data_IF_401723612611
#
_entry.id   IF_401723612611
#
_cell.length_a   1.000
_cell.length_b   1.000
_cell.length_c   1.000
_cell.angle_alpha   90.00
_cell.angle_beta   90.00
_cell.angle_gamma   90.00
#
_symmetry.space_group_name_H-M   'P 1'
#
loop_
_entity.id
_entity.type
_entity.pdbx_description
1 polymer ?
#
# COMPACT_ATOMS: atom_id res chain seq x y z
N UNK A 1 -15.40 -6.85 -6.19
CA UNK A 1 -14.82 -8.17 -5.70
C UNK A 1 -14.97 -7.71 -4.07
N UNK A 2 -16.21 -8.42 -3.54
CA UNK A 2 -15.34 -8.43 -2.46
C UNK A 2 -14.84 -9.93 -1.99
N UNK A 3 -13.43 -10.14 -1.57
CA UNK A 3 -12.31 -11.16 -1.36
C UNK A 3 -13.56 -11.89 0.20
N UNK A 4 -13.96 -12.59 -0.21
CA UNK A 4 -14.84 -13.49 0.70
C UNK A 4 -13.78 -14.46 1.26
N UNK A 5 -13.63 -14.44 2.67
CA UNK A 5 -12.11 -15.03 3.55
C UNK A 5 -10.91 -14.23 3.68
N UNK A 6 -11.03 -12.61 3.57
CA UNK A 6 -9.59 -12.09 3.90
C UNK A 6 -9.97 -11.31 5.36
N UNK A 7 -9.74 -11.68 6.87
CA UNK A 7 -9.74 -10.49 7.69
C UNK A 7 -8.60 -10.17 8.41
N UNK A 8 -8.09 -9.15 8.26
CA UNK A 8 -6.52 -8.55 8.59
C UNK A 8 -6.83 -7.71 9.54
N UNK A 9 -6.02 -7.93 10.99
CA UNK A 9 -6.46 -6.73 11.93
C UNK A 9 -4.44 -6.13 11.77
N UNK A 10 -4.19 -5.13 12.55
CA UNK A 10 -3.21 -4.35 12.28
C UNK A 10 -2.82 -3.43 13.30
N UNK A 11 -2.13 -3.53 14.17
CA UNK A 11 -1.63 -3.10 15.28
C UNK A 11 -0.22 -2.39 14.82
N UNK A 12 -0.22 -0.41 15.57
CA UNK A 12 0.91 -0.12 14.60
C UNK A 12 1.28 0.95 16.20
N UNK A 13 2.43 0.66 16.49
CA UNK A 13 2.96 1.27 17.14
C UNK A 13 4.31 2.33 16.56
N UNK A 14 4.35 3.07 17.66
CA UNK A 14 5.27 4.22 17.00
C UNK A 14 6.18 4.62 18.08
N UNK A 15 7.80 4.63 17.93
CA UNK A 15 8.76 4.96 18.81
C UNK A 15 9.40 6.15 18.18
N UNK A 16 9.68 7.30 19.03
CA UNK A 16 10.23 8.38 18.84
C UNK A 16 11.79 8.02 19.26
N UNK A 17 12.14 7.19 20.30
CA UNK A 17 13.25 6.86 20.65
C UNK A 17 13.57 5.86 19.56
N UNK A 18 14.78 6.84 18.41
CA UNK A 18 15.19 6.76 17.56
C UNK A 18 17.23 5.71 17.66
N UNK A 19 17.24 5.85 18.87
CA UNK A 19 18.56 5.41 19.54
C UNK A 19 19.10 3.93 19.00
N UNK A 20 19.73 3.77 18.18
CA UNK A 20 20.04 2.59 17.66
C UNK A 20 20.14 2.52 16.14
N UNK A 21 19.60 3.58 15.53
CA UNK A 21 19.61 3.20 14.34
C UNK A 21 21.03 3.95 13.07
N UNK A 22 21.40 3.12 12.51
CA UNK A 22 22.49 3.03 11.99
C UNK A 22 22.83 5.06 11.72
N UNK A 23 23.62 5.66 11.95
CA UNK A 23 23.77 6.99 11.41
C UNK A 23 24.01 7.79 10.16
N UNK A 24 23.86 6.84 8.88
CA UNK A 24 23.83 6.50 7.88
C UNK A 24 22.42 7.34 7.12
N UNK A 25 21.12 6.81 8.23
CA UNK A 25 20.18 6.99 7.93
C UNK A 25 19.83 8.48 8.47
N UNK A 26 20.50 10.02 8.01
CA UNK A 26 20.19 11.04 8.63
C UNK A 26 18.40 11.53 8.49
N UNK A 27 18.15 12.05 9.53
CA UNK A 27 16.86 12.77 9.44
C UNK A 27 15.72 12.08 10.07
N UNK A 28 16.43 10.59 10.12
CA UNK A 28 14.87 9.75 10.98
C UNK A 28 14.42 9.97 12.13
N UNK A 29 13.08 9.82 12.45
CA UNK A 29 12.58 10.47 13.74
C UNK A 29 11.63 9.67 14.18
N UNK A 30 11.70 8.67 13.76
CA UNK A 30 10.51 7.85 14.27
C UNK A 30 10.65 6.39 13.35
N UNK A 31 10.66 4.97 14.42
CA UNK A 31 10.63 3.71 14.14
C UNK A 31 8.86 3.18 14.20
N UNK A 32 8.14 2.91 13.19
CA UNK A 32 6.81 2.21 13.08
C UNK A 32 7.20 0.97 13.13
N UNK A 33 6.38 0.13 14.11
CA UNK A 33 6.07 -1.26 14.13
C UNK A 33 4.60 -1.67 13.65
N UNK A 34 4.30 -2.29 12.84
CA UNK A 34 3.27 -2.79 12.30
C UNK A 34 3.16 -4.32 12.23
N UNK A 35 2.46 -4.69 13.34
CA UNK A 35 2.18 -6.42 13.48
C UNK A 35 0.93 -6.29 12.60
N UNK A 36 0.99 -7.49 11.50
CA UNK A 36 -0.26 -7.72 11.06
C UNK A 36 -0.81 -9.23 11.13
N UNK A 37 -1.54 -9.27 11.36
CA UNK A 37 -2.27 -11.01 11.64
C UNK A 37 -3.81 -10.57 11.21
N UNK A 38 -3.98 -12.44 10.21
CA UNK A 38 -5.53 -12.28 9.28
C UNK A 38 -5.56 -13.73 9.02
N UNK A 39 -6.48 -14.11 8.49
CA UNK A 39 -6.43 -15.24 7.28
C UNK A 39 -6.55 -15.09 5.83
N UNK A 40 -5.57 -15.93 5.68
CA UNK A 40 -5.86 -16.19 3.88
C UNK A 40 -6.29 -17.59 3.95
N UNK A 41 -6.84 -17.76 3.01
CA UNK A 41 -7.21 -19.12 2.46
C UNK A 41 -7.44 -20.54 3.88
N UNK A 42 -7.90 -20.17 4.67
CA UNK A 42 -8.38 -20.36 5.77
C UNK A 42 -6.92 -20.32 6.75
N UNK A 43 -5.65 -20.10 6.51
CA UNK A 43 -4.57 -20.01 7.03
C UNK A 43 -4.62 -18.67 7.60
N UNK A 44 -3.90 -18.83 9.25
CA UNK A 44 -3.69 -17.94 9.71
C UNK A 44 -2.48 -17.11 9.26
N UNK A 45 -1.73 -16.19 8.97
CA UNK A 45 -0.56 -15.18 8.78
C UNK A 45 -0.21 -13.84 9.89
N UNK A 46 0.80 -14.18 10.66
CA UNK A 46 1.67 -13.30 11.41
C UNK A 46 2.39 -12.76 10.73
N UNK A 47 2.64 -11.35 10.79
CA UNK A 47 3.35 -10.66 10.27
C UNK A 47 3.71 -8.98 10.73
N UNK A 48 5.12 -9.28 11.07
CA UNK A 48 5.91 -7.85 11.36
C UNK A 48 6.31 -6.72 10.41
N UNK A 49 6.23 -5.69 10.67
CA UNK A 49 6.68 -4.88 9.26
C UNK A 49 7.17 -3.75 9.79
N UNK A 50 8.34 -3.45 9.75
CA UNK A 50 8.86 -1.66 10.02
C UNK A 50 9.17 -0.87 9.39
N UNK A 51 9.01 0.16 9.72
CA UNK A 51 8.68 1.38 8.73
C UNK A 51 9.91 2.68 9.79
N UNK A 52 10.13 3.29 8.91
CA UNK A 52 11.30 4.26 9.24
C UNK A 52 10.69 5.74 8.73
N UNK A 53 10.25 6.60 9.40
CA UNK A 53 10.23 7.97 9.04
C UNK A 53 10.92 9.32 9.56
N UNK A 54 11.08 10.30 8.43
CA UNK A 54 11.35 11.46 9.21
C UNK A 54 10.32 12.24 9.75
N UNK A 55 9.04 11.73 9.57
CA UNK A 55 8.05 12.57 10.02
C UNK A 55 7.69 11.92 11.67
N UNK A 56 6.90 12.95 12.66
CA UNK A 56 6.46 12.52 13.79
C UNK A 56 5.30 12.97 14.25
N UNK A 57 4.85 11.62 13.73
CA UNK A 57 3.32 11.78 13.85
C UNK A 57 2.96 10.47 15.02
N UNK A 58 1.25 10.70 14.92
CA UNK A 58 0.87 9.46 15.85
C UNK A 58 0.84 7.96 15.04
N UNK A 59 0.64 6.85 15.83
CA UNK A 59 0.27 6.26 15.11
C UNK A 59 -0.98 5.72 14.74
N UNK A 60 -1.89 6.84 14.65
CA UNK A 60 -3.17 6.90 13.91
C UNK A 60 -2.99 7.59 12.62
N UNK A 61 -2.37 8.34 12.27
CA UNK A 61 -1.67 9.29 11.28
C UNK A 61 -1.01 8.31 10.10
N UNK A 62 0.17 6.88 10.87
CA UNK A 62 0.85 6.58 10.48
C UNK A 62 -0.15 5.20 9.99
N UNK A 63 -0.60 4.90 10.69
CA UNK A 63 -1.74 3.60 10.10
C UNK A 63 -2.41 4.10 8.69
N UNK A 64 -3.15 5.64 8.96
CA UNK A 64 -4.20 6.12 7.65
C UNK A 64 -3.23 5.85 6.58
N UNK A 65 -2.07 6.36 6.63
CA UNK A 65 -0.81 6.61 5.54
C UNK A 65 -0.83 5.65 4.81
N UNK A 66 -0.12 4.31 6.26
CA UNK A 66 0.47 3.11 5.56
C UNK A 66 -0.96 2.63 4.77
N UNK A 67 -2.13 2.49 5.15
CA UNK A 67 -3.23 2.03 4.68
C UNK A 67 -3.77 1.96 3.41
N UNK A 68 -3.44 4.13 3.24
CA UNK A 68 -3.03 4.66 2.04
C UNK A 68 -2.38 4.39 1.07
N UNK A 69 -1.84 4.32 0.85
CA UNK A 69 -0.30 3.52 0.08
C UNK A 69 -0.99 1.81 -0.41
N UNK A 70 -1.30 1.40 0.21
CA UNK A 70 -2.00 0.38 -0.13
C UNK A 70 -3.11 0.58 -0.80
N UNK A 71 -3.64 1.08 -0.75
CA UNK A 71 -4.89 1.96 -1.67
C UNK A 71 -4.08 2.15 -3.37
N UNK A 72 -3.02 2.80 -3.31
CA UNK A 72 -2.66 3.19 -4.29
C UNK A 72 -1.90 2.10 -5.15
N UNK A 73 -1.60 1.07 -4.60
CA UNK A 73 -0.90 -0.22 -5.28
C UNK A 73 -2.54 -0.52 -5.63
N UNK A 74 -3.16 -1.40 -5.00
CA UNK A 74 -4.62 -1.58 -5.30
C UNK A 74 -5.14 -1.00 -6.13
N UNK A 75 -5.28 -0.05 -6.41
CA UNK A 75 -6.15 0.85 -7.39
C UNK A 75 -5.86 1.19 -8.62
N UNK A 76 -4.10 1.56 -8.71
CA UNK A 76 -3.66 2.09 -9.82
C UNK A 76 -3.11 0.73 -10.57
N UNK A 77 -2.24 -0.24 -9.52
CA UNK A 77 -1.61 -1.54 -10.53
C UNK A 77 -2.46 -2.35 -10.65
N UNK A 78 -3.33 -2.21 -10.33
CA UNK A 78 -4.33 -3.83 -10.10
C UNK A 78 -5.01 -3.16 -11.67
N UNK A 79 -5.34 -1.88 -12.09
CA UNK A 79 -6.31 -1.61 -13.19
C UNK A 79 -5.33 -1.41 -14.07
N UNK A 80 -3.88 -1.01 -14.02
CA UNK A 80 -2.47 -0.79 -14.89
C UNK A 80 -2.52 -2.46 -15.72
N UNK A 81 -2.04 -3.57 -14.65
CA UNK A 81 -1.99 -4.66 -14.85
C UNK A 81 -3.04 -5.79 -15.68
N UNK A 82 -4.35 -5.62 -14.57
CA UNK A 82 -5.40 -6.66 -15.39
C UNK A 82 -6.35 -6.24 -16.14
N UNK A 83 -6.60 -4.51 -15.85
CA UNK A 83 -7.91 -3.85 -16.75
C UNK A 83 -7.35 -3.44 -18.33
N UNK A 84 -5.69 -2.62 -17.95
CA UNK A 84 -5.06 -1.95 -19.37
C UNK A 84 -3.66 -3.24 -19.67
N UNK A 85 -4.20 -4.47 -18.94
CA UNK A 85 -3.02 -5.50 -19.40
C UNK A 85 -2.08 -5.24 -19.38
N UNK A 86 -1.62 -4.47 -18.83
CA UNK A 86 -0.19 -3.84 -18.68
C UNK A 86 1.30 -5.37 -18.42
N UNK A 87 1.10 -6.55 -18.24
CA UNK A 87 1.60 -7.25 -17.69
C UNK A 87 2.10 -8.57 -18.72
N UNK A 88 0.75 -8.44 -19.50
CA UNK A 88 0.38 -9.28 -21.23
C UNK A 88 1.21 -8.37 -22.28
N UNK A 89 1.19 -7.18 -22.14
CA UNK A 89 2.13 -6.59 -23.39
C UNK A 89 3.37 -6.83 -24.00
N UNK A 90 3.33 -7.42 -24.75
CA UNK A 90 4.69 -7.93 -25.54
C UNK A 90 5.70 -6.91 -26.39
N UNK A 91 4.90 -5.53 -25.91
CA UNK A 91 6.14 -3.79 -26.55
C UNK A 91 7.17 -4.00 -25.84
N UNK A 92 8.46 -4.11 -26.53
CA UNK A 92 9.67 -4.02 -25.72
C UNK A 92 10.97 -3.60 -26.46
N UNK A 93 10.38 -2.69 -27.31
CA UNK A 93 11.10 -1.46 -27.72
C UNK A 93 11.44 -0.09 -27.27
N UNK A 94 12.88 0.10 -27.39
CA UNK A 94 13.10 1.35 -26.89
C UNK A 94 12.12 2.04 -25.42
N UNK A 95 12.04 3.49 -25.71
CA UNK A 95 10.91 4.20 -24.19
C UNK A 95 9.75 3.59 -25.30
N UNK A 96 9.03 2.71 -25.16
CA UNK A 96 7.90 1.87 -25.71
C UNK A 96 7.30 1.98 -24.55
N UNK A 97 7.50 1.07 -23.92
CA UNK A 97 7.13 0.56 -22.57
C UNK A 97 6.31 1.64 -21.76
N UNK A 98 7.91 2.42 -21.65
CA UNK A 98 7.54 3.70 -20.66
C UNK A 98 6.46 4.43 -20.52
N UNK A 99 5.94 4.76 -22.05
CA UNK A 99 5.71 5.67 -22.69
C UNK A 99 4.43 5.78 -22.44
N UNK A 100 4.32 4.11 -22.91
CA UNK A 100 2.97 3.45 -22.45
C UNK A 100 1.94 3.31 -21.21
N UNK A 101 3.27 3.13 -20.20
CA UNK A 101 2.90 3.10 -18.45
C UNK A 101 2.60 4.03 -18.19
N UNK A 102 3.13 5.57 -18.47
CA UNK A 102 2.78 6.68 -18.15
C UNK A 102 1.18 7.26 -18.96
N UNK A 103 0.77 7.19 -20.68
CA UNK A 103 -0.18 6.95 -20.62
C UNK A 103 -1.57 6.19 -19.99
N UNK A 104 -1.37 4.87 -19.45
CA UNK A 104 -2.51 3.96 -18.76
C UNK A 104 -2.60 4.72 -17.60
N UNK A 105 -1.37 5.31 -16.58
CA UNK A 105 -1.41 5.94 -15.51
C UNK A 105 -2.28 7.45 -15.64
N UNK A 106 -2.00 8.20 -16.79
CA UNK A 106 -2.83 9.29 -16.89
C UNK A 106 -4.31 9.04 -17.26
N UNK A 107 -4.50 7.54 -17.74
CA UNK A 107 -6.01 7.52 -18.53
C UNK A 107 -6.80 6.78 -17.39
N UNK A 108 -5.86 6.20 -16.27
CA UNK A 108 -6.62 5.64 -14.83
C UNK A 108 -7.13 7.03 -13.80
N UNK A 109 -6.47 8.16 -14.33
CA UNK A 109 -6.44 9.41 -13.24
C UNK A 109 -7.68 9.65 -13.86
N UNK A 110 -8.19 9.96 -15.03
CA UNK A 110 -8.29 11.10 -15.65
C UNK A 110 -10.12 10.00 -16.10
N UNK A 111 -10.43 8.79 -16.00
CA UNK A 111 -11.71 8.22 -15.94
C UNK A 111 -12.73 7.91 -15.03
N UNK A 112 -13.66 8.71 -14.89
CA UNK A 112 -14.44 8.71 -13.56
C UNK A 112 -14.76 7.58 -12.97
N UNK A 113 -14.72 6.64 -13.13
CA UNK A 113 -15.31 5.38 -12.78
C UNK A 113 -14.37 4.68 -11.58
N UNK A 114 -13.34 5.24 -11.27
CA UNK A 114 -12.28 3.94 -10.70
C UNK A 114 -12.73 4.46 -9.15
N UNK A 115 -13.67 5.59 -8.59
CA UNK A 115 -14.00 5.64 -7.09
C UNK A 115 -14.33 4.53 -6.18
N UNK A 116 -15.06 3.61 -7.32
CA UNK A 116 -15.96 2.73 -6.80
C UNK A 116 -15.73 1.59 -6.14
N UNK A 117 -14.39 1.09 -6.97
CA UNK A 117 -13.32 -0.06 -6.53
C UNK A 117 -12.49 0.32 -5.27
N UNK A 118 -11.91 1.43 -5.54
CA UNK A 118 -11.06 1.90 -4.08
C UNK A 118 -11.68 2.15 -2.91
N UNK A 119 -12.67 2.60 -2.70
CA UNK A 119 -13.43 2.68 -1.22
C UNK A 119 -13.82 1.31 -0.96
N UNK A 120 -14.73 0.64 -1.36
CA UNK A 120 -14.68 -0.76 -1.44
C UNK A 120 -13.12 -1.61 -0.70
N UNK A 121 -12.08 -1.20 -1.30
CA UNK A 121 -10.65 -2.04 -1.12
C UNK A 121 -10.07 -1.29 0.46
N UNK A 122 -10.63 -0.07 0.66
CA UNK A 122 -9.63 0.54 1.63
C UNK A 122 -11.23 1.01 2.80
N UNK A 123 -12.00 0.24 2.96
CA UNK A 123 -12.99 0.27 3.85
C UNK A 123 -12.41 -0.30 6.06
N UNK A 124 -12.73 0.74 6.43
CA UNK A 124 -11.92 0.61 8.00
C UNK A 124 -12.69 -0.97 8.75
N UNK A 125 -11.99 -1.78 8.58
CA UNK A 125 -12.53 -2.76 9.02
C UNK A 125 -11.64 -2.63 10.72
N UNK A 126 -12.79 -2.02 11.46
CA UNK A 126 -12.49 -1.93 12.87
C UNK A 126 -10.56 -1.91 13.35
N UNK A 127 -10.27 -1.29 13.68
CA UNK A 127 -8.73 -1.07 14.70
C UNK A 127 -9.77 -0.98 16.09
N UNK A 128 -9.16 -2.16 17.02
CA UNK A 128 -9.21 -2.15 18.44
C UNK A 128 -7.90 -1.34 18.61
#
# INVERSE_FOLDING_TARGET
MLIRDRFTTRIVEVFHDVNGIDPEWTGIKSLIKVERSGTRKGKKYPEIVCYLSSLMFTAKEFALGIRSHWGIENCLHWVKDVVLKEDSSTIRLGNAPANLSLSRAIASRTGIEMKNICHRLISPQLTK
#
